data_IF_908933777620
#
_entry.id   IF_908933777620
#
_cell.length_a   1.000
_cell.length_b   1.000
_cell.length_c   1.000
_cell.angle_alpha   90.00
_cell.angle_beta   90.00
_cell.angle_gamma   90.00
#
_symmetry.space_group_name_H-M   'P 1'
#
loop_
_entity.id
_entity.type
_entity.pdbx_description
1 polymer ?
#
# COMPACT_ATOMS: atom_id res chain seq x y z
N UNK A 1 14.44 -13.87 0.98
CA UNK A 1 14.70 -12.89 1.03
C UNK A 1 15.98 -12.10 1.26
N UNK A 2 17.43 -11.64 0.70
CA UNK A 2 18.11 -10.69 1.62
C UNK A 2 17.49 -9.04 1.63
N UNK A 3 17.70 -8.54 3.21
CA UNK A 3 17.46 -7.03 2.87
C UNK A 3 18.39 -6.64 2.23
N UNK A 4 18.15 -5.21 1.41
CA UNK A 4 18.71 -4.40 1.21
C UNK A 4 18.97 -3.94 1.75
N UNK A 5 20.95 -3.63 2.10
CA UNK A 5 21.89 -3.15 2.84
C UNK A 5 21.37 -1.26 3.19
N UNK A 6 20.99 -1.35 4.11
CA UNK A 6 20.43 -0.12 4.52
C UNK A 6 19.31 0.72 4.35
N UNK A 7 18.46 -0.15 3.54
CA UNK A 7 17.33 0.22 3.33
C UNK A 7 16.43 0.56 4.36
N UNK A 8 16.31 -0.31 5.74
CA UNK A 8 15.48 -0.47 7.21
C UNK A 8 15.57 1.01 7.64
N UNK A 9 17.26 1.05 7.71
CA UNK A 9 17.48 2.60 8.40
C UNK A 9 17.24 3.88 7.66
N UNK A 10 17.51 3.83 6.25
CA UNK A 10 16.49 5.03 5.17
C UNK A 10 15.29 4.94 5.75
N UNK A 11 14.50 4.10 5.84
CA UNK A 11 12.84 4.04 6.04
C UNK A 11 12.97 4.98 7.38
N UNK A 12 13.47 3.98 8.89
CA UNK A 12 13.57 4.58 9.57
C UNK A 12 13.50 6.38 9.67
N UNK A 13 14.71 6.45 8.87
CA UNK A 13 15.51 8.33 9.33
C UNK A 13 14.55 9.08 8.23
N UNK A 14 13.36 8.85 7.42
CA UNK A 14 12.49 9.17 6.73
C UNK A 14 11.11 8.98 7.37
N UNK A 15 10.63 8.16 8.55
CA UNK A 15 10.10 7.79 9.41
C UNK A 15 10.28 9.02 10.75
N UNK A 16 11.21 9.31 10.84
CA UNK A 16 11.92 10.14 12.06
C UNK A 16 11.54 11.31 11.73
N UNK A 17 12.18 11.65 10.63
CA UNK A 17 12.08 13.33 9.89
C UNK A 17 10.59 13.72 9.68
N UNK A 18 9.30 12.92 9.20
CA UNK A 18 8.10 12.70 9.10
C UNK A 18 7.70 12.86 10.72
N UNK A 19 8.12 12.17 11.55
CA UNK A 19 7.49 12.65 12.94
C UNK A 19 7.89 13.68 13.66
N UNK A 20 9.26 14.42 13.11
CA UNK A 20 9.63 15.85 13.61
C UNK A 20 9.21 16.95 13.17
N UNK A 21 8.78 16.60 12.07
CA UNK A 21 8.15 18.14 10.76
C UNK A 21 6.30 17.80 11.82
N UNK A 22 5.88 16.44 11.89
CA UNK A 22 4.65 16.32 12.24
C UNK A 22 3.99 17.21 13.90
N UNK A 23 5.10 17.01 14.84
CA UNK A 23 5.29 17.43 16.20
C UNK A 23 5.43 18.88 15.84
N UNK A 24 6.60 19.90 15.21
CA UNK A 24 6.63 21.11 14.47
C UNK A 24 5.77 21.56 14.02
N UNK A 25 4.56 20.92 13.32
CA UNK A 25 3.35 21.55 12.16
C UNK A 25 2.16 21.30 13.56
N UNK A 26 1.88 20.27 14.39
CA UNK A 26 1.20 19.92 15.62
C UNK A 26 1.75 21.23 16.80
N UNK A 27 2.61 21.75 16.79
CA UNK A 27 2.73 22.53 17.94
C UNK A 27 2.03 24.00 17.48
N UNK A 28 2.31 23.84 15.98
CA UNK A 28 1.90 25.16 15.69
C UNK A 28 0.12 25.63 15.33
N UNK A 29 -0.45 24.04 15.49
CA UNK A 29 -2.18 23.95 14.58
C UNK A 29 -3.08 23.60 16.17
N UNK A 30 -2.31 23.04 16.58
CA UNK A 30 -2.67 23.23 18.12
C UNK A 30 -1.55 23.38 19.52
N UNK A 31 -1.35 24.74 19.47
CA UNK A 31 -0.50 24.78 20.89
C UNK A 31 -0.23 24.43 22.41
N UNK A 32 0.33 23.93 22.78
CA UNK A 32 0.34 23.42 24.09
C UNK A 32 -0.08 21.73 23.96
N UNK A 33 -0.40 21.22 22.67
CA UNK A 33 -0.96 20.24 22.84
C UNK A 33 -0.22 19.30 21.39
N UNK A 34 0.59 18.71 21.62
CA UNK A 34 2.11 18.07 20.76
C UNK A 34 1.50 16.64 21.21
N UNK A 35 0.78 15.91 20.26
CA UNK A 35 0.51 14.08 20.33
C UNK A 35 1.63 13.49 20.29
N UNK A 36 2.32 12.70 21.15
CA UNK A 36 3.37 11.71 20.76
C UNK A 36 2.88 10.45 19.43
N UNK A 37 4.29 10.55 18.75
CA UNK A 37 3.94 9.38 17.38
C UNK A 37 4.82 8.41 17.72
N UNK A 38 4.28 7.20 17.93
CA UNK A 38 5.02 6.06 18.06
C UNK A 38 5.27 5.53 16.69
N UNK A 39 6.71 5.24 16.35
CA UNK A 39 7.26 4.40 15.22
C UNK A 39 6.80 3.23 15.43
N UNK A 40 6.02 1.61 14.79
CA UNK A 40 6.02 1.22 14.81
C UNK A 40 7.72 0.06 14.47
N UNK A 41 7.35 -0.72 15.74
CA UNK A 41 9.15 -1.56 15.72
C UNK A 41 9.20 -2.31 14.08
N UNK A 42 8.30 -2.98 13.47
CA UNK A 42 8.80 -3.44 11.95
C UNK A 42 7.93 -1.87 10.99
N UNK A 43 8.46 -1.75 9.86
CA UNK A 43 7.38 -1.06 8.76
C UNK A 43 6.45 -2.00 8.01
N UNK A 44 5.18 -1.38 7.68
CA UNK A 44 4.50 -2.31 6.89
C UNK A 44 4.52 -2.35 5.23
N UNK A 45 4.49 -3.58 4.59
CA UNK A 45 4.70 -4.49 3.57
C UNK A 45 3.40 -4.28 2.52
N UNK A 46 3.31 -3.39 1.27
CA UNK A 46 3.13 -3.30 0.52
C UNK A 46 2.93 -4.39 -0.73
N UNK A 47 2.37 -5.56 -0.45
CA UNK A 47 2.44 -6.99 -1.59
C UNK A 47 2.29 -6.49 -2.81
N UNK A 48 1.27 -5.50 -2.71
CA UNK A 48 0.48 -5.44 -4.07
C UNK A 48 1.19 -4.91 -5.15
N UNK A 49 2.61 -4.46 -4.71
CA UNK A 49 3.26 -3.83 -5.68
C UNK A 49 4.77 -4.97 -6.30
N UNK A 50 5.16 -4.95 -7.15
CA UNK A 50 6.31 -5.59 -7.75
C UNK A 50 7.76 -4.86 -8.12
N UNK A 51 8.49 -4.61 -7.17
CA UNK A 51 8.60 -5.17 -5.76
C UNK A 51 8.00 -5.09 -4.78
N UNK A 52 7.65 -5.09 -3.71
CA UNK A 52 6.77 -5.19 -2.80
C UNK A 52 7.81 -3.96 -2.21
N UNK A 53 6.91 -3.15 -1.31
CA UNK A 53 7.21 -1.94 -1.10
C UNK A 53 6.85 -1.62 0.42
N UNK A 54 7.76 -1.04 1.26
CA UNK A 54 7.44 -0.93 3.05
C UNK A 54 7.90 0.48 3.33
N UNK A 55 6.58 0.79 4.21
CA UNK A 55 6.97 1.83 4.59
C UNK A 55 6.15 1.81 6.01
N UNK A 56 7.08 3.11 6.81
CA UNK A 56 6.26 3.15 8.14
C UNK A 56 5.02 4.63 8.24
N UNK A 57 4.33 4.10 8.94
CA UNK A 57 2.67 4.68 9.54
C UNK A 57 2.54 4.35 10.76
N UNK A 58 2.67 6.03 11.08
CA UNK A 58 2.12 6.92 12.59
C UNK A 58 1.42 7.41 12.46
N UNK A 59 0.51 7.94 13.90
CA UNK A 59 -0.67 8.73 13.92
C UNK A 59 -0.72 9.01 15.19
N UNK A 60 -1.15 10.49 15.46
CA UNK A 60 -1.14 11.15 17.02
C UNK A 60 -2.79 12.13 16.81
N UNK A 61 -3.15 11.58 17.93
CA UNK A 61 -4.43 13.18 18.06
C UNK A 61 -4.44 13.97 19.08
N UNK A 62 -5.01 14.80 18.84
CA UNK A 62 -5.78 15.88 20.14
C UNK A 62 -7.01 16.10 20.17
N UNK A 63 -7.15 16.17 21.46
CA UNK A 63 -9.04 16.18 21.67
C UNK A 63 -9.11 17.56 22.43
N UNK A 64 -10.22 17.82 21.86
CA UNK A 64 -10.95 19.24 22.75
C UNK A 64 -10.82 19.04 24.26
N UNK A 65 -11.49 17.74 24.96
CA UNK A 65 -11.10 17.51 26.27
C UNK A 65 -10.04 17.81 26.86
N UNK A 66 -8.47 17.85 25.82
CA UNK A 66 -7.33 17.84 26.53
C UNK A 66 -6.95 19.16 26.28
N UNK A 67 -7.98 20.23 25.57
CA UNK A 67 -7.05 21.57 25.50
C UNK A 67 -7.47 22.46 27.01
N UNK A 68 -6.22 22.76 27.41
CA UNK A 68 -6.80 23.36 28.60
C UNK A 68 -7.03 24.88 28.49
N UNK A 69 -8.05 24.92 29.03
CA UNK A 69 -9.09 26.93 29.09
C UNK A 69 -8.42 27.14 27.82
N UNK A 70 -9.29 27.80 27.14
CA UNK A 70 -9.37 28.76 26.34
C UNK A 70 -9.84 28.37 24.34
N UNK A 71 -9.42 27.50 24.32
CA UNK A 71 -9.29 27.06 22.89
C UNK A 71 -9.83 25.65 22.63
N UNK A 72 -11.22 25.53 21.75
CA UNK A 72 -11.41 24.34 20.68
C UNK A 72 -10.48 23.36 20.31
N UNK A 73 -10.10 22.78 19.90
CA UNK A 73 -8.85 21.64 19.64
C UNK A 73 -9.81 22.13 18.50
N UNK A 74 -10.56 21.79 17.70
CA UNK A 74 -11.68 22.14 16.84
C UNK A 74 -11.43 23.40 16.11
N UNK A 75 -11.06 24.05 15.40
CA UNK A 75 -11.54 24.95 14.82
C UNK A 75 -10.93 24.90 13.05
N UNK A 76 -12.53 25.16 12.43
CA UNK A 76 -12.79 25.01 10.74
C UNK A 76 -11.34 25.73 10.08
N UNK A 77 -10.81 26.86 10.82
CA UNK A 77 -10.13 27.75 9.97
C UNK A 77 -8.29 26.86 9.64
N UNK A 78 -7.98 25.74 10.87
CA UNK A 78 -7.06 24.76 11.22
C UNK A 78 -7.12 24.18 10.18
N UNK A 79 -7.93 23.53 8.94
CA UNK A 79 -7.99 22.82 7.48
C UNK A 79 -6.66 24.09 6.70
N UNK A 80 -7.49 25.13 6.92
CA UNK A 80 -7.13 26.29 6.04
C UNK A 80 -5.46 26.44 6.24
N UNK A 81 -5.28 26.48 7.46
CA UNK A 81 -4.06 27.00 8.15
C UNK A 81 -2.76 26.01 8.33
N UNK A 82 -3.61 24.26 8.11
CA UNK A 82 -2.82 23.12 7.79
C UNK A 82 -2.35 23.36 6.21
N UNK A 83 -3.08 23.61 5.49
CA UNK A 83 -2.44 23.66 4.04
C UNK A 83 -1.68 24.42 3.58
N UNK A 84 -1.87 25.51 4.57
CA UNK A 84 -1.07 27.03 4.36
C UNK A 84 0.90 26.78 4.65
N UNK A 85 0.65 26.28 5.56
CA UNK A 85 1.90 25.93 6.45
C UNK A 85 2.37 24.56 5.75
N UNK A 86 1.44 23.19 5.17
CA UNK A 86 2.22 22.42 4.37
C UNK A 86 2.83 22.92 2.97
N UNK A 87 1.96 23.60 2.53
CA UNK A 87 2.80 24.46 1.08
C UNK A 87 3.93 25.34 1.26
N UNK A 88 3.68 26.35 2.24
CA UNK A 88 5.27 27.16 2.51
C UNK A 88 6.41 26.28 3.09
N UNK A 89 5.94 24.86 3.56
CA UNK A 89 6.89 24.27 3.71
C UNK A 89 7.55 23.08 2.93
N UNK A 90 6.70 23.80 1.43
CA UNK A 90 7.26 22.66 0.50
C UNK A 90 6.34 21.28 0.29
N UNK A 91 5.73 21.62 0.50
CA UNK A 91 4.81 20.38 0.41
C UNK A 91 3.86 20.35 -0.85
N UNK A 92 3.41 19.80 -1.62
CA UNK A 92 2.26 19.47 -2.73
C UNK A 92 0.91 18.98 -1.75
N UNK A 93 0.16 20.52 -1.02
CA UNK A 93 -0.99 19.74 0.01
C UNK A 93 -2.18 20.45 -1.01
N UNK A 94 -3.50 19.48 -0.95
CA UNK A 94 -4.61 18.93 -1.18
C UNK A 94 -5.69 19.14 0.16
N UNK A 95 -6.61 19.85 -0.25
CA UNK A 95 -7.93 19.73 0.52
C UNK A 95 -9.41 19.37 0.17
N UNK A 96 -9.03 18.06 1.01
CA UNK A 96 -10.37 17.49 0.73
C UNK A 96 -11.52 17.61 1.76
N UNK A 97 -13.08 17.32 1.15
CA UNK A 97 -14.20 17.31 2.35
C UNK A 97 -14.35 15.66 2.51
N UNK A 98 -14.35 15.05 3.87
CA UNK A 98 -14.46 13.41 3.79
C UNK A 98 -15.77 13.54 4.20
N UNK A 99 -16.46 12.03 4.35
CA UNK A 99 -17.39 11.97 5.16
C UNK A 99 -16.23 10.57 6.01
N UNK A 100 -16.88 10.87 7.31
CA UNK A 100 -15.79 9.76 8.03
C UNK A 100 -16.93 7.95 7.63
N UNK A 101 -16.42 7.85 7.10
CA UNK A 101 -16.65 5.83 6.92
C UNK A 101 -17.63 5.15 8.09
N UNK A 102 -17.17 5.29 9.04
CA UNK A 102 -17.51 4.42 10.24
C UNK A 102 -19.15 5.23 11.16
N UNK A 103 -19.27 6.34 10.70
CA UNK A 103 -20.23 7.47 11.53
C UNK A 103 -21.00 7.95 10.50
N UNK A 104 -20.88 8.34 9.21
CA UNK A 104 -21.24 9.51 8.50
C UNK A 104 -20.72 10.81 8.72
N UNK A 105 -20.66 11.27 9.81
CA UNK A 105 -20.32 12.43 9.87
C UNK A 105 -19.17 13.53 9.15
N UNK A 106 -19.22 14.32 9.15
CA UNK A 106 -17.99 14.93 8.15
C UNK A 106 -17.55 15.09 8.80
N UNK A 107 -15.61 15.34 7.82
CA UNK A 107 -14.61 15.96 8.35
C UNK A 107 -13.87 16.26 7.42
N UNK A 108 -12.57 17.55 7.16
CA UNK A 108 -12.11 18.11 6.18
C UNK A 108 -10.55 17.06 6.45
N UNK A 109 -10.09 16.66 5.53
CA UNK A 109 -8.73 16.24 5.21
C UNK A 109 -7.68 17.07 4.11
N UNK A 110 -6.37 17.26 4.80
CA UNK A 110 -5.57 18.29 4.48
C UNK A 110 -4.36 17.11 3.95
N UNK A 111 -4.21 17.21 2.71
CA UNK A 111 -2.99 15.85 2.57
C UNK A 111 -1.61 16.40 2.16
N UNK A 112 -0.83 16.29 2.92
CA UNK A 112 0.71 16.72 2.38
C UNK A 112 1.09 15.77 1.50
N UNK A 113 1.91 16.45 0.74
CA UNK A 113 2.93 14.84 -0.36
C UNK A 113 4.42 15.89 -0.12
N UNK A 114 5.63 14.84 -0.33
CA UNK A 114 6.41 15.59 -0.96
C UNK A 114 7.63 14.46 -0.68
N UNK A 115 8.11 14.21 -1.68
CA UNK A 115 9.89 13.42 -1.75
C UNK A 115 8.87 11.84 -1.77
N UNK A 116 7.38 11.34 -2.09
CA UNK A 116 7.14 10.50 -1.67
C UNK A 116 6.66 10.18 0.02
N UNK A 117 7.04 11.31 0.67
CA UNK A 117 6.42 10.89 1.88
C UNK A 117 5.09 11.69 2.37
N UNK A 118 4.33 10.95 2.96
CA UNK A 118 2.71 11.84 2.93
C UNK A 118 2.59 11.83 4.49
N UNK A 119 1.52 13.30 4.40
CA UNK A 119 0.54 13.94 5.80
C UNK A 119 -0.19 13.70 5.63
N UNK A 120 -1.28 13.49 6.63
CA UNK A 120 -2.76 13.60 6.63
C UNK A 120 -3.61 13.78 7.57
N UNK A 121 -3.93 15.04 7.93
CA UNK A 121 -4.59 15.62 8.95
C UNK A 121 -6.05 15.55 8.70
N UNK A 122 -6.83 15.01 9.56
CA UNK A 122 -7.85 14.82 9.31
C UNK A 122 -8.56 15.63 10.58
N UNK A 123 -9.57 16.80 10.33
CA UNK A 123 -10.56 17.63 11.30
C UNK A 123 -12.12 16.98 11.60
N UNK A 124 -12.46 16.43 12.06
CA UNK A 124 -13.60 15.66 12.24
C UNK A 124 -14.53 16.76 13.13
N UNK A 125 -15.58 16.95 12.29
CA UNK A 125 -16.85 17.78 12.90
C UNK A 125 -17.05 17.45 14.62
N UNK A 126 -17.41 16.56 14.40
CA UNK A 126 -18.52 15.96 15.48
C UNK A 126 -17.37 15.18 16.30
N UNK A 127 -16.56 14.73 16.39
CA UNK A 127 -15.64 14.41 17.51
C UNK A 127 -14.93 15.11 18.34
N UNK A 128 -14.46 16.46 17.85
CA UNK A 128 -13.74 18.06 18.53
C UNK A 128 -12.10 17.23 18.81
N UNK A 129 -11.68 17.14 17.86
CA UNK A 129 -10.50 16.25 17.50
C UNK A 129 -9.54 16.43 16.07
N UNK A 130 -8.34 16.94 16.43
CA UNK A 130 -7.47 16.70 15.34
C UNK A 130 -6.44 15.34 15.34
N UNK A 131 -6.76 14.80 13.85
CA UNK A 131 -5.98 13.41 13.91
C UNK A 131 -4.45 13.92 12.79
N UNK A 132 -3.61 13.75 13.00
CA UNK A 132 -2.21 13.93 12.70
C UNK A 132 -1.93 12.02 12.19
N UNK A 133 -1.60 11.94 10.61
CA UNK A 133 -1.25 10.96 10.46
C UNK A 133 0.23 10.70 9.33
N UNK A 134 1.01 10.17 9.79
CA UNK A 134 2.33 10.70 8.78
C UNK A 134 2.41 9.00 8.37
N UNK A 135 3.48 9.28 7.32
CA UNK A 135 4.14 8.12 6.76
C UNK A 135 5.43 8.15 5.96
N UNK A 136 6.14 7.06 6.12
CA UNK A 136 7.37 7.66 5.09
C UNK A 136 7.28 7.38 3.45
N UNK A 137 8.35 7.54 2.69
CA UNK A 137 8.62 7.12 1.52
C UNK A 137 8.44 5.45 2.14
N UNK A 138 7.37 5.04 0.35
CA UNK A 138 7.54 3.81 0.68
C UNK A 138 8.09 3.12 -0.62
N UNK A 139 9.45 2.34 -0.12
CA UNK A 139 10.75 2.16 -0.65
C UNK A 139 11.04 0.16 -0.84
N UNK A 140 11.43 -0.14 -1.07
CA UNK A 140 11.64 -1.80 -1.45
C UNK A 140 12.83 -2.27 -0.27
N UNK A 141 12.06 -2.96 0.42
CA UNK A 141 13.17 -3.29 2.03
C UNK A 141 14.12 -4.67 1.13
N UNK A 142 13.42 -5.73 0.65
CA UNK A 142 13.94 -6.75 0.46
C UNK A 142 15.07 -6.57 -1.50
N UNK A 143 15.83 -7.42 -1.74
CA UNK A 143 16.45 -7.48 -2.96
C UNK A 143 15.31 -7.80 -3.74
N UNK A 144 14.75 -7.58 -4.61
CA UNK A 144 13.98 -8.67 -5.71
C UNK A 144 14.45 -9.63 -6.42
N UNK A 145 14.09 -10.36 -6.60
CA UNK A 145 14.20 -11.97 -7.02
C UNK A 145 13.13 -11.74 -8.27
N UNK A 146 13.89 -11.56 -9.62
CA UNK A 146 12.54 -11.21 -10.55
C UNK A 146 12.15 -13.19 -10.94
N UNK A 147 11.05 -13.02 -11.14
CA UNK A 147 10.13 -14.22 -11.32
C UNK A 147 10.63 -14.62 -12.86
N UNK A 148 10.77 -16.15 -12.71
CA UNK A 148 11.38 -16.60 -14.02
C UNK A 148 10.52 -18.08 -14.34
N UNK A 149 9.78 -17.94 -15.58
CA UNK A 149 9.18 -19.31 -15.93
C UNK A 149 9.73 -20.31 -15.58
N UNK A 150 8.74 -21.31 -15.01
CA UNK A 150 9.10 -22.49 -14.80
C UNK A 150 9.35 -23.65 -15.52
N UNK A 151 9.90 -24.46 -15.72
CA UNK A 151 10.38 -25.27 -16.63
C UNK A 151 9.16 -26.67 -16.68
N UNK A 152 9.02 -26.95 -18.05
CA UNK A 152 7.86 -27.33 -18.29
C UNK A 152 7.58 -28.55 -17.50
N UNK A 153 6.20 -29.64 -17.04
CA UNK A 153 6.35 -30.33 -16.45
C UNK A 153 6.30 -31.86 -17.66
N UNK A 154 6.14 -31.65 -18.49
CA UNK A 154 6.41 -32.38 -20.21
C UNK A 154 6.53 -32.03 -20.79
N UNK A 155 7.76 -32.33 -21.77
CA UNK A 155 7.85 -31.80 -23.04
C UNK A 155 7.79 -32.62 -23.97
N UNK A 156 7.75 -32.57 -25.24
CA UNK A 156 7.38 -33.32 -26.43
C UNK A 156 8.53 -35.00 -26.25
N UNK A 157 9.82 -34.88 -25.75
CA UNK A 157 10.53 -36.07 -25.51
C UNK A 157 10.17 -37.15 -24.25
N UNK A 158 9.36 -36.08 -23.37
CA UNK A 158 9.22 -36.87 -22.01
C UNK A 158 7.64 -37.45 -21.92
N UNK A 159 6.60 -37.51 -23.11
CA UNK A 159 5.80 -37.15 -23.15
C UNK A 159 5.19 -39.24 -23.33
N UNK A 160 4.07 -39.35 -22.82
CA UNK A 160 4.37 -40.81 -22.59
C UNK A 160 3.22 -41.00 -23.92
N UNK A 161 3.46 -42.08 -24.48
CA UNK A 161 2.48 -42.78 -25.62
C UNK A 161 1.22 -43.14 -25.41
N UNK A 162 0.23 -42.55 -26.73
CA UNK A 162 -1.21 -42.12 -26.18
C UNK A 162 -1.69 -41.09 -25.61
N UNK A 163 -0.77 -39.81 -25.32
CA UNK A 163 -1.28 -38.53 -24.90
C UNK A 163 -0.57 -37.69 -25.43
N UNK A 164 -1.14 -36.60 -25.37
CA UNK A 164 -1.17 -35.47 -26.02
C UNK A 164 -0.28 -34.15 -25.25
N UNK A 165 0.18 -33.29 -25.47
CA UNK A 165 0.50 -31.56 -24.25
C UNK A 165 -0.69 -31.06 -24.53
N UNK A 166 -1.04 -30.75 -23.48
CA UNK A 166 -1.83 -29.77 -23.43
C UNK A 166 -1.85 -28.48 -24.10
N UNK A 167 -2.85 -28.48 -25.15
CA UNK A 167 -2.78 -27.57 -26.15
C UNK A 167 -3.08 -25.79 -25.59
N UNK A 168 -3.10 -25.80 -24.10
CA UNK A 168 -3.06 -24.56 -22.99
C UNK A 168 -2.21 -23.96 -22.55
N UNK A 169 -1.18 -24.99 -22.20
CA UNK A 169 0.28 -24.94 -21.89
C UNK A 169 1.29 -25.29 -22.33
N UNK A 170 0.95 -26.09 -23.20
CA UNK A 170 2.07 -26.76 -24.59
C UNK A 170 3.07 -27.17 -23.39
N UNK A 171 2.69 -28.31 -22.47
CA UNK A 171 3.28 -28.74 -21.41
C UNK A 171 3.83 -28.43 -20.12
N UNK A 172 3.89 -27.23 -20.35
CA UNK A 172 3.80 -26.44 -19.10
C UNK A 172 3.40 -27.01 -17.52
N UNK A 173 2.55 -27.15 -17.43
CA UNK A 173 1.25 -27.81 -16.86
C UNK A 173 1.07 -26.59 -15.20
N UNK A 174 2.04 -25.57 -15.04
CA UNK A 174 1.70 -24.09 -14.98
C UNK A 174 0.53 -23.38 -15.86
N UNK A 175 -0.50 -22.82 -15.18
CA UNK A 175 -0.77 -21.45 -15.80
C UNK A 175 0.11 -20.38 -16.27
N UNK A 176 -0.73 -20.38 -18.07
CA UNK A 176 0.65 -19.71 -18.89
C UNK A 176 0.24 -18.30 -18.48
N UNK A 177 -0.89 -17.87 -17.82
CA UNK A 177 -0.87 -16.43 -17.90
C UNK A 177 -0.46 -15.59 -17.23
N UNK A 178 0.28 -16.61 -15.74
CA UNK A 178 0.80 -15.85 -14.84
C UNK A 178 2.23 -16.95 -14.44
N UNK A 179 2.98 -17.59 -15.20
CA UNK A 179 3.61 -18.95 -15.21
C UNK A 179 3.79 -19.51 -13.84
N UNK A 180 2.93 -19.54 -12.79
CA UNK A 180 2.70 -20.20 -11.85
C UNK A 180 2.56 -19.50 -10.59
N UNK A 181 2.33 -18.20 -10.92
CA UNK A 181 2.89 -16.83 -9.52
C UNK A 181 0.94 -16.77 -9.14
N UNK A 182 0.24 -16.94 -9.88
CA UNK A 182 -0.90 -16.87 -9.08
C UNK A 182 -1.64 -15.53 -9.21
N UNK A 183 -0.79 -14.95 -9.44
CA UNK A 183 -0.63 -12.81 -10.26
C UNK A 183 -0.16 -12.40 -10.77
N UNK A 184 -0.89 -11.40 -11.28
CA UNK A 184 -0.14 -10.59 -12.72
C UNK A 184 -0.73 -9.04 -12.52
N UNK A 185 0.34 -8.38 -13.09
CA UNK A 185 0.19 -6.99 -13.04
C UNK A 185 -0.82 -6.14 -13.44
N UNK A 186 -1.51 -5.29 -13.25
CA UNK A 186 -2.96 -4.68 -13.67
C UNK A 186 -3.73 -5.32 -13.89
N UNK A 187 -3.95 -6.56 -12.69
CA UNK A 187 -5.18 -8.09 -13.02
C UNK A 187 -6.38 -6.98 -12.95
N UNK A 188 -7.68 -7.44 -14.05
CA UNK A 188 -8.92 -6.72 -14.11
C UNK A 188 -9.71 -6.70 -12.69
N UNK A 189 -10.38 -5.41 -12.96
CA UNK A 189 -11.31 -5.41 -11.62
C UNK A 189 -12.31 -6.87 -11.46
N UNK A 190 -13.14 -7.31 -10.84
CA UNK A 190 -14.17 -7.90 -10.52
C UNK A 190 -13.93 -9.13 -11.18
N UNK A 191 -13.62 -9.95 -12.12
CA UNK A 191 -12.80 -11.56 -12.08
C UNK A 191 -11.65 -11.98 -11.44
N UNK A 192 -11.89 -12.06 -9.86
CA UNK A 192 -11.04 -13.00 -8.99
C UNK A 192 -10.15 -11.60 -8.31
N UNK A 193 -10.76 -10.25 -8.26
CA UNK A 193 -10.05 -9.37 -7.10
C UNK A 193 -8.84 -8.55 -7.63
N UNK A 194 -8.61 -8.45 -9.39
CA UNK A 194 -8.07 -7.16 -9.43
C UNK A 194 -8.04 -6.06 -9.50
N UNK A 195 -6.93 -5.31 -8.84
CA UNK A 195 -6.93 -3.52 -9.01
C UNK A 195 -7.51 -2.97 -10.58
N UNK A 196 -7.39 -2.06 -10.72
CA UNK A 196 -8.21 -1.25 -11.83
C UNK A 196 -6.88 -0.17 -12.23
N UNK A 197 -5.80 -0.67 -11.54
CA UNK A 197 -4.28 0.26 -11.54
C UNK A 197 -3.15 -1.05 -12.23
N UNK A 198 -2.86 -0.62 -13.50
CA UNK A 198 -1.97 -1.06 -13.72
C UNK A 198 -0.60 -1.54 -13.39
N UNK A 199 -0.06 -0.60 -12.18
CA UNK A 199 1.05 -0.86 -11.85
C UNK A 199 0.76 -1.62 -10.34
N UNK A 200 -0.30 -2.29 -10.02
CA UNK A 200 -0.67 -3.04 -9.06
C UNK A 200 -1.13 -4.69 -9.53
N UNK A 201 -0.46 -5.36 -8.46
CA UNK A 201 -0.35 -7.02 -8.36
C UNK A 201 -2.28 -7.39 -8.38
N UNK A 202 -2.36 -7.99 -9.35
CA UNK A 202 -4.14 -8.52 -9.00
C UNK A 202 -4.20 -10.06 -9.21
N UNK A 203 -5.23 -10.48 -8.63
CA UNK A 203 -5.16 -12.46 -9.16
C UNK A 203 -5.03 -12.87 -10.42
N UNK A 204 -4.52 -13.43 -11.05
CA UNK A 204 -4.62 -14.37 -12.18
C UNK A 204 -5.84 -14.38 -12.49
N UNK A 205 -6.17 -13.73 -13.89
CA UNK A 205 -7.63 -14.19 -13.92
C UNK A 205 -7.96 -15.39 -14.79
N UNK A 206 -7.16 -15.90 -15.34
CA UNK A 206 -6.89 -17.20 -15.81
C UNK A 206 -7.39 -18.32 -14.86
N UNK A 207 -6.22 -18.31 -13.60
CA UNK A 207 -6.27 -19.74 -12.66
C UNK A 207 -6.80 -19.11 -11.09
N UNK A 208 -7.49 -17.89 -10.96
CA UNK A 208 -7.69 -17.71 -9.61
C UNK A 208 -6.74 -18.04 -8.60
N UNK A 209 -5.28 -17.45 -8.74
CA UNK A 209 -4.72 -17.94 -7.55
C UNK A 209 -4.18 -19.77 -7.81
N UNK A 210 -4.60 -20.42 -8.24
CA UNK A 210 -4.58 -21.90 -8.54
C UNK A 210 -3.00 -22.03 -8.77
N UNK A 211 -2.43 -21.16 -9.56
CA UNK A 211 -1.23 -21.13 -10.19
C UNK A 211 -0.88 -22.35 -11.58
N UNK A 212 -1.99 -23.12 -11.19
CA UNK A 212 -1.91 -24.47 -11.93
C UNK A 212 -2.50 -24.08 -13.33
N UNK A 213 -2.13 -24.60 -14.65
CA UNK A 213 -3.17 -24.70 -16.11
C UNK A 213 -4.56 -25.55 -15.51
N UNK A 214 -5.52 -24.40 -15.56
CA UNK A 214 -7.06 -25.02 -15.39
C UNK A 214 -7.26 -26.51 -16.46
N UNK A 215 -6.87 -26.66 -17.34
CA UNK A 215 -6.96 -27.41 -18.29
C UNK A 215 -6.82 -28.76 -17.86
N UNK A 216 -4.94 -28.53 -18.10
CA UNK A 216 -4.26 -30.00 -17.25
C UNK A 216 -4.23 -29.93 -15.89
N UNK A 217 -4.90 -29.16 -15.03
CA UNK A 217 -4.51 -29.44 -13.47
C UNK A 217 -3.27 -30.04 -13.37
N UNK A 218 -2.15 -28.97 -14.32
CA UNK A 218 -0.51 -29.14 -13.25
C UNK A 218 -0.26 -30.16 -14.55
N UNK A 219 -0.97 -31.15 -15.04
CA UNK A 219 -0.22 -32.51 -15.75
C UNK A 219 0.79 -32.13 -17.30
N UNK A 220 0.61 -30.84 -17.50
CA UNK A 220 0.97 -30.41 -18.55
C UNK A 220 0.61 -31.44 -19.94
N UNK A 221 0.07 -32.30 -19.60
CA UNK A 221 -0.38 -33.59 -21.20
C UNK A 221 -1.91 -33.56 -20.80
N UNK A 222 -2.70 -34.54 -21.94
CA UNK A 222 -4.03 -34.80 -21.93
C UNK A 222 -4.26 -35.72 -22.55
N UNK A 223 -4.96 -36.73 -22.34
CA UNK A 223 -5.47 -37.89 -22.94
C UNK A 223 -6.47 -37.01 -24.02
N UNK A 224 -5.92 -38.39 -25.19
CA UNK A 224 -6.81 -37.74 -26.76
C UNK A 224 -7.78 -38.80 -26.25
N UNK A 225 -9.39 -38.01 -26.31
CA UNK A 225 -10.42 -39.04 -25.92
C UNK A 225 -10.59 -39.58 -27.39
#
# INVERSE_FOLDING_TARGET
MAEIPGARAGLLRDAEEVCAYLRSLAARLTPGQVPEFALPDEPFGDWGTEPATFQYSFHGHVRARDAWHGRAAYDPALASLAAESLREDGWESRVEAAKYPRTGGREVVVVGVRDGRRITLSFPRDHGAVLYRGQSRALPLYEHVPHVRPEPAVTPETLEPGWALCYECEGLGYCPACEGRGWVMGGLPGWGGGTGDPDRLGRCPECFTERVCPICRGRGSLRPG
#
